data_IF_800257137978
#
_entry.id   IF_800257137978
#
_cell.length_a   1.000
_cell.length_b   1.000
_cell.length_c   1.000
_cell.angle_alpha   90.00
_cell.angle_beta   90.00
_cell.angle_gamma   90.00
#
_symmetry.space_group_name_H-M   'P 1'
#
loop_
_entity.id
_entity.type
_entity.pdbx_description
1 polymer ?
#
# COMPACT_ATOMS: atom_id res chain seq x y z
N UNK A 1 -15.85 -7.17 16.62
CA UNK A 1 -14.37 -6.43 15.40
C UNK A 1 -13.35 -5.84 16.18
N UNK A 2 -12.09 -6.23 16.22
CA UNK A 2 -10.62 -5.38 17.11
C UNK A 2 -10.91 -4.07 17.03
N UNK A 3 -10.68 -3.28 17.81
CA UNK A 3 -10.15 -2.04 18.16
C UNK A 3 -9.67 -1.77 19.24
N UNK A 4 -8.43 -0.71 19.18
CA UNK A 4 -7.99 -0.23 20.11
C UNK A 4 -8.23 1.43 20.89
N UNK A 5 -6.96 2.06 21.62
CA UNK A 5 -7.42 3.03 21.92
C UNK A 5 -6.90 4.36 20.72
N UNK A 6 -6.17 3.63 19.92
CA UNK A 6 -6.06 4.53 18.55
C UNK A 6 -7.05 4.63 17.49
N UNK A 7 -7.21 3.46 17.41
CA UNK A 7 -8.18 2.94 16.44
C UNK A 7 -9.90 3.05 16.34
N UNK A 8 -10.36 3.15 17.47
CA UNK A 8 -11.98 2.93 18.24
C UNK A 8 -12.88 4.24 17.51
N UNK A 9 -11.71 5.58 16.82
CA UNK A 9 -13.00 6.42 16.40
C UNK A 9 -11.74 6.42 14.95
N UNK A 10 -11.20 5.83 14.54
CA UNK A 10 -10.31 6.55 13.39
C UNK A 10 -11.60 5.75 12.41
N UNK A 11 -11.11 6.43 11.15
CA UNK A 11 -11.71 6.09 9.82
C UNK A 11 -10.91 5.43 8.65
N UNK A 12 -9.82 5.54 9.19
CA UNK A 12 -8.52 5.53 8.08
C UNK A 12 -8.58 4.36 7.37
N UNK A 13 -7.77 3.76 6.51
CA UNK A 13 -7.59 2.47 5.46
C UNK A 13 -7.75 1.16 6.33
N UNK A 14 -6.68 1.25 7.01
CA UNK A 14 -6.58 0.02 8.36
C UNK A 14 -8.00 -0.20 8.60
N UNK A 15 -8.91 0.74 9.34
CA UNK A 15 -10.34 0.44 10.10
C UNK A 15 -11.75 0.41 9.30
N UNK A 16 -10.95 0.89 7.93
CA UNK A 16 -11.97 0.61 6.85
C UNK A 16 -11.91 -0.50 6.12
N UNK A 17 -10.48 -1.04 6.05
CA UNK A 17 -10.24 -2.46 5.53
C UNK A 17 -10.78 -3.41 6.36
N UNK A 18 -10.60 -3.48 7.96
CA UNK A 18 -11.20 -4.30 8.85
C UNK A 18 -12.99 -4.54 8.69
N UNK A 19 -13.08 -3.14 8.75
CA UNK A 19 -14.60 -3.34 8.71
C UNK A 19 -15.10 -3.92 7.41
N UNK A 20 -14.72 -3.80 6.29
CA UNK A 20 -15.05 -4.05 5.00
C UNK A 20 -14.91 -5.85 4.77
N UNK A 21 -13.85 -6.55 5.94
CA UNK A 21 -13.50 -7.72 5.96
C UNK A 21 -14.46 -8.32 6.56
N UNK A 22 -14.77 -7.68 7.55
CA UNK A 22 -15.58 -8.69 8.86
C UNK A 22 -16.90 -8.66 8.26
N UNK A 23 -17.52 -7.30 7.41
CA UNK A 23 -18.69 -7.22 6.45
C UNK A 23 -18.92 -8.68 5.67
N UNK A 24 -17.84 -8.88 4.82
CA UNK A 24 -18.10 -10.05 4.19
C UNK A 24 -17.65 -11.04 4.55
N UNK A 25 -16.91 -11.44 5.34
CA UNK A 25 -16.08 -12.88 5.86
C UNK A 25 -17.17 -14.05 6.30
N UNK A 26 -16.77 -15.38 6.06
CA UNK A 26 -17.46 -16.17 5.80
C UNK A 26 -18.02 -16.27 7.42
N UNK A 27 -18.82 -16.73 7.98
CA UNK A 27 -19.44 -16.17 9.36
C UNK A 27 -19.43 -17.68 10.45
N UNK A 28 -18.72 -18.67 9.90
CA UNK A 28 -18.08 -19.86 10.30
C UNK A 28 -16.61 -19.65 10.63
N UNK A 29 -16.14 -18.95 9.61
CA UNK A 29 -14.65 -18.24 10.04
C UNK A 29 -14.49 -17.73 10.53
N UNK A 30 -15.87 -16.47 10.78
CA UNK A 30 -15.14 -15.14 11.67
C UNK A 30 -15.65 -15.73 13.20
N UNK A 31 -15.98 -16.63 13.80
CA UNK A 31 -16.01 -17.23 14.80
C UNK A 31 -15.23 -17.95 15.40
N UNK A 32 -14.42 -18.36 14.65
CA UNK A 32 -13.25 -19.29 14.34
C UNK A 32 -12.05 -18.67 14.69
N UNK A 33 -11.64 -16.94 13.80
CA UNK A 33 -10.50 -16.34 14.21
C UNK A 33 -10.60 -15.26 14.56
N UNK A 34 -9.61 -14.96 14.93
CA UNK A 34 -9.30 -13.17 15.55
C UNK A 34 -8.63 -12.70 14.41
N UNK A 35 -8.78 -11.83 13.85
CA UNK A 35 -7.97 -11.03 13.25
C UNK A 35 -8.17 -9.69 13.50
N UNK A 36 -6.26 -9.25 13.88
CA UNK A 36 -5.78 -8.30 14.36
C UNK A 36 -5.26 -7.38 13.81
N UNK A 37 -5.62 -6.06 13.19
CA UNK A 37 -4.94 -4.89 12.45
C UNK A 37 -3.67 -4.39 13.46
N UNK A 38 -2.59 -4.53 12.73
CA UNK A 38 -1.70 -3.71 13.42
C UNK A 38 -0.92 -3.86 14.80
N UNK A 39 -1.74 -4.02 15.76
CA UNK A 39 -1.43 -3.78 17.07
C UNK A 39 -1.71 -4.81 18.04
N UNK A 40 -1.22 -5.71 18.46
CA UNK A 40 -1.58 -6.69 19.47
C UNK A 40 -2.39 -6.49 20.57
N UNK A 41 -3.25 -6.28 21.01
CA UNK A 41 -3.29 -6.05 22.64
C UNK A 41 -4.19 -6.91 23.18
N UNK A 42 -5.31 -7.30 23.08
CA UNK A 42 -5.94 -8.57 23.95
C UNK A 42 -6.07 -9.70 22.51
N UNK A 43 -5.61 -10.77 22.76
CA UNK A 43 -5.60 -12.36 22.41
C UNK A 43 -6.61 -13.32 22.92
N UNK A 44 -7.46 -13.59 21.96
CA UNK A 44 -8.39 -14.40 22.30
C UNK A 44 -7.76 -15.63 22.20
N UNK A 45 -7.84 -16.83 23.70
CA UNK A 45 -7.87 -17.94 24.33
C UNK A 45 -8.37 -18.98 23.17
N UNK A 46 -9.29 -18.77 23.08
CA UNK A 46 -10.52 -19.82 22.25
C UNK A 46 -10.38 -19.51 20.44
N UNK A 47 -9.81 -18.42 20.14
CA UNK A 47 -10.26 -18.18 18.10
C UNK A 47 -8.12 -18.33 17.88
N UNK A 48 -8.13 -18.79 16.77
CA UNK A 48 -7.51 -18.82 15.70
C UNK A 48 -6.44 -16.85 15.61
N UNK A 49 -5.34 -16.96 15.67
CA UNK A 49 -5.00 -15.31 16.07
C UNK A 49 -4.61 -15.11 14.66
N UNK A 50 -4.58 -13.96 13.58
CA UNK A 50 -4.48 -13.67 12.37
C UNK A 50 -3.25 -12.04 13.00
N UNK A 51 -2.75 -11.92 12.62
CA UNK A 51 -1.77 -10.41 12.85
C UNK A 51 -1.74 -10.01 11.21
N UNK A 52 -2.73 -8.91 11.15
CA UNK A 52 -2.93 -8.21 9.60
C UNK A 52 -1.71 -6.98 10.01
N UNK A 53 -0.93 -7.15 9.02
CA UNK A 53 0.01 -6.10 9.31
C UNK A 53 0.02 -4.60 8.52
N UNK A 54 -0.59 -3.13 8.53
CA UNK A 54 -0.44 -2.61 7.43
C UNK A 54 0.38 -1.37 8.18
N UNK A 55 1.48 -1.51 8.66
CA UNK A 55 2.33 -0.23 8.95
C UNK A 55 3.62 -1.29 8.86
N UNK A 56 4.86 -0.09 8.39
CA UNK A 56 6.23 -0.65 8.32
C UNK A 56 6.46 -1.37 9.91
N UNK A 57 7.60 -2.30 9.89
CA UNK A 57 8.10 -2.55 11.12
C UNK A 57 8.81 -1.12 11.56
N UNK A 58 8.62 -0.86 12.59
CA UNK A 58 8.95 -0.16 13.89
C UNK A 58 9.22 -1.02 15.40
N UNK A 59 10.28 -0.06 16.33
CA UNK A 59 10.60 -0.49 17.27
C UNK A 59 9.65 -0.81 18.25
N UNK A 60 8.62 -0.45 18.31
CA UNK A 60 7.36 -0.05 19.11
C UNK A 60 6.33 -1.37 18.91
N UNK A 61 6.12 -1.34 18.07
CA UNK A 61 4.95 -2.14 17.47
C UNK A 61 5.53 -3.39 16.86
N UNK A 62 6.87 -3.44 15.98
CA UNK A 62 7.24 -4.97 15.56
C UNK A 62 8.09 -5.55 16.14
N UNK A 63 8.76 -5.27 17.02
CA UNK A 63 9.87 -5.41 17.83
C UNK A 63 9.92 -6.96 18.33
N UNK A 64 8.86 -7.40 18.93
CA UNK A 64 8.39 -8.04 19.69
C UNK A 64 8.13 -9.45 18.56
N UNK A 65 8.02 -9.17 17.56
CA UNK A 65 7.56 -10.65 17.06
C UNK A 65 8.93 -11.08 16.38
N UNK A 66 10.11 -10.53 16.80
CA UNK A 66 11.56 -11.50 16.95
C UNK A 66 11.55 -12.33 17.76
N UNK A 67 11.25 -11.99 18.53
CA UNK A 67 11.03 -13.33 19.35
C UNK A 67 10.02 -14.48 19.10
N UNK A 68 10.77 -15.58 18.92
CA UNK A 68 9.73 -16.66 18.42
C UNK A 68 8.42 -17.38 19.36
N UNK A 69 8.65 -17.17 20.30
CA UNK A 69 7.51 -17.54 21.86
C UNK A 69 6.48 -16.12 21.12
N UNK A 70 6.92 -14.93 21.03
CA UNK A 70 5.76 -14.14 20.29
C UNK A 70 5.30 -14.33 18.92
N UNK A 71 6.07 -14.70 18.02
CA UNK A 71 5.23 -14.95 16.63
C UNK A 71 4.56 -16.89 16.98
N UNK A 72 4.73 -17.74 17.86
CA UNK A 72 4.07 -18.60 18.09
C UNK A 72 2.60 -18.47 18.89
N UNK A 73 2.06 -17.05 18.69
CA UNK A 73 1.06 -16.78 19.44
C UNK A 73 0.28 -16.72 18.38
N UNK A 74 0.70 -16.29 17.25
CA UNK A 74 -0.10 -16.09 15.90
C UNK A 74 -0.39 -17.72 15.12
N UNK A 75 -1.17 -17.74 14.67
CA UNK A 75 -1.53 -18.75 13.63
C UNK A 75 -0.89 -18.28 12.15
N UNK A 76 -0.95 -17.39 11.93
CA UNK A 76 -0.41 -16.66 10.47
C UNK A 76 -0.43 -15.01 11.04
N UNK A 77 0.47 -14.62 9.89
CA UNK A 77 0.68 -13.28 9.67
C UNK A 77 0.58 -12.81 8.10
N UNK A 78 -0.37 -11.41 8.13
CA UNK A 78 -0.49 -10.97 6.82
C UNK A 78 -0.38 -9.79 6.64
N UNK A 79 0.41 -9.79 4.92
CA UNK A 79 1.28 -8.25 5.17
C UNK A 79 0.04 -8.21 3.94
N UNK A 80 0.08 -6.53 3.51
CA UNK A 80 -0.23 -5.91 2.55
C UNK A 80 -0.12 -5.67 0.79
N UNK A 81 1.54 -6.01 1.01
CA UNK A 81 2.62 -6.04 -0.06
C UNK A 81 3.44 -6.98 0.07
N UNK A 82 4.44 -7.11 -1.08
CA UNK A 82 5.70 -7.70 -0.89
C UNK A 82 6.52 -7.23 -0.81
N UNK A 83 6.99 -5.57 -0.68
CA UNK A 83 7.53 -4.48 -0.09
C UNK A 83 7.19 -4.62 1.26
N UNK A 84 6.27 -4.62 1.89
CA UNK A 84 6.22 -5.09 3.42
C UNK A 84 6.33 -6.60 4.45
N UNK A 85 6.48 -7.54 3.39
CA UNK A 85 6.67 -8.63 4.04
C UNK A 85 8.49 -8.82 3.70
N UNK A 86 9.11 -7.84 2.80
CA UNK A 86 10.25 -7.83 2.35
C UNK A 86 10.99 -7.34 3.85
N UNK A 87 10.53 -6.34 4.37
CA UNK A 87 10.81 -5.38 5.57
C UNK A 87 10.26 -6.29 6.90
N UNK A 88 9.36 -7.32 6.62
CA UNK A 88 8.90 -7.71 8.28
C UNK A 88 10.41 -8.87 8.13
N UNK A 89 10.22 -9.86 7.56
CA UNK A 89 12.03 -10.47 7.06
C UNK A 89 12.91 -9.71 7.38
N UNK A 90 13.05 -8.35 7.16
CA UNK A 90 14.71 -7.69 6.94
C UNK A 90 14.77 -7.74 8.38
N UNK A 91 13.69 -7.39 9.06
CA UNK A 91 14.14 -6.38 10.38
C UNK A 91 13.75 -7.17 11.78
N UNK A 92 12.69 -7.55 11.66
CA UNK A 92 12.50 -8.75 12.97
C UNK A 92 12.94 -10.08 12.90
N UNK A 93 13.09 -10.39 11.05
CA UNK A 93 13.48 -12.05 11.12
C UNK A 93 12.29 -12.57 10.91
N UNK A 94 11.09 -12.09 10.31
CA UNK A 94 9.90 -13.11 10.58
C UNK A 94 10.02 -13.37 9.21
N UNK A 95 9.76 -15.01 9.42
CA UNK A 95 9.91 -16.20 8.23
C UNK A 95 9.07 -16.22 7.46
N UNK A 96 9.05 -15.86 6.15
CA UNK A 96 8.22 -15.64 4.68
C UNK A 96 7.67 -17.16 5.42
N UNK A 97 7.50 -18.17 5.77
CA UNK A 97 6.45 -19.44 6.20
C UNK A 97 5.46 -18.83 6.99
N UNK A 98 5.99 -18.08 7.76
CA UNK A 98 4.79 -17.27 8.17
C UNK A 98 4.25 -16.33 7.90
N UNK A 99 4.24 -16.37 6.97
CA UNK A 99 3.46 -14.36 6.25
C UNK A 99 3.00 -15.02 5.25
N UNK A 100 1.59 -14.29 4.19
CA UNK A 100 0.76 -14.42 3.40
C UNK A 100 0.77 -13.21 2.85
N UNK A 101 1.01 -12.84 1.78
CA UNK A 101 0.43 -11.40 1.03
C UNK A 101 -1.00 -11.56 0.58
N UNK A 102 -1.82 -10.52 1.40
CA UNK A 102 -3.09 -10.23 1.20
C UNK A 102 -3.31 -8.69 0.76
N UNK A 103 -2.80 -8.17 -0.66
CA UNK A 103 -3.32 -6.96 -0.65
C UNK A 103 -4.38 -6.24 -0.02
N UNK A 104 -4.67 -4.56 -0.07
CA UNK A 104 -5.63 -4.36 0.45
C UNK A 104 -6.67 -4.02 -0.57
N UNK A 105 -7.89 -3.84 -0.48
CA UNK A 105 -9.49 -3.63 -1.25
C UNK A 105 -10.05 -2.71 -1.40
N UNK A 106 -10.68 -2.43 -2.64
CA UNK A 106 -11.65 -1.38 -2.77
C UNK A 106 -13.22 -1.42 -3.09
N UNK A 107 -13.96 -0.87 -3.13
CA UNK A 107 -14.99 -1.36 -3.99
C UNK A 107 -14.71 -0.58 -5.25
N UNK A 108 -14.68 -1.27 -6.62
CA UNK A 108 -14.92 -0.44 -7.56
C UNK A 108 -15.47 -0.04 -8.37
N UNK A 109 -14.74 0.99 -9.47
CA UNK A 109 -15.53 2.33 -9.36
C UNK A 109 -16.86 2.26 -10.55
N UNK A 110 -16.29 1.33 -11.20
CA UNK A 110 -17.05 0.37 -12.44
C UNK A 110 -15.93 0.62 -13.91
N UNK A 111 -16.70 1.03 -15.25
CA UNK A 111 -16.09 0.64 -16.52
C UNK A 111 -15.59 2.17 -16.53
N UNK A 112 -14.51 2.66 -17.02
CA UNK A 112 -13.71 4.22 -17.26
C UNK A 112 -14.82 4.78 -18.33
N UNK A 113 -15.17 5.60 -17.89
CA UNK A 113 -15.51 6.91 -18.63
C UNK A 113 -14.47 8.15 -18.82
N UNK A 114 -14.35 8.50 -20.14
CA UNK A 114 -12.97 9.39 -20.40
C UNK A 114 -13.61 11.08 -20.08
N UNK A 115 -13.01 11.69 -19.64
CA UNK A 115 -13.49 13.04 -19.12
C UNK A 115 -13.17 13.96 -20.24
N UNK A 116 -14.16 14.71 -20.49
CA UNK A 116 -14.03 15.92 -21.47
C UNK A 116 -13.84 17.50 -21.00
N UNK A 117 -14.22 17.37 -19.89
CA UNK A 117 -13.63 18.67 -19.09
C UNK A 117 -12.94 19.76 -19.75
N UNK A 118 -13.09 20.66 -19.76
CA UNK A 118 -12.28 21.71 -19.97
C UNK A 118 -11.08 22.18 -18.31
N UNK A 119 -11.23 22.12 -17.88
CA UNK A 119 -10.77 22.36 -15.93
C UNK A 119 -10.09 20.63 -16.11
N UNK A 120 -8.90 20.76 -16.02
CA UNK A 120 -8.39 19.66 -15.04
C UNK A 120 -7.97 19.63 -13.85
N UNK A 121 -8.58 18.62 -13.22
CA UNK A 121 -9.01 18.43 -11.45
C UNK A 121 -8.24 17.29 -11.02
N UNK A 122 -7.19 18.21 -10.46
CA UNK A 122 -6.60 17.26 -9.69
C UNK A 122 -6.99 16.89 -8.21
N UNK A 123 -6.42 16.50 -7.02
CA UNK A 123 -6.56 15.64 -6.21
C UNK A 123 -5.88 15.19 -5.29
N UNK A 124 -5.67 15.39 -3.57
CA UNK A 124 -5.15 14.83 -2.64
C UNK A 124 -5.98 14.80 -1.62
N UNK A 125 -6.09 13.00 -1.58
CA UNK A 125 -6.75 13.03 -0.42
C UNK A 125 -6.59 12.32 0.32
N UNK A 126 -5.37 12.22 1.06
CA UNK A 126 -4.52 11.66 2.39
C UNK A 126 -4.06 12.74 3.77
N UNK A 127 -3.52 12.34 4.59
CA UNK A 127 -3.05 12.86 5.61
C UNK A 127 -1.67 13.94 5.30
N UNK A 128 -1.92 15.15 5.75
CA UNK A 128 -0.89 16.12 5.02
C UNK A 128 0.34 15.60 5.62
N UNK A 129 0.92 15.16 6.56
CA UNK A 129 2.24 14.83 6.34
C UNK A 129 2.74 13.75 5.20
N UNK A 130 1.82 13.25 4.58
CA UNK A 130 2.51 12.37 3.18
C UNK A 130 2.65 13.25 2.19
N UNK A 131 3.25 14.41 2.56
CA UNK A 131 3.87 15.50 1.11
C UNK A 131 2.75 16.47 0.84
N UNK A 132 1.89 16.66 1.71
CA UNK A 132 1.07 18.04 1.14
C UNK A 132 1.46 19.45 1.06
N UNK A 133 2.64 19.08 2.44
CA UNK A 133 3.69 20.59 2.32
C UNK A 133 4.50 20.52 0.84
N UNK A 134 4.60 19.87 0.08
CA UNK A 134 5.44 19.56 -1.54
C UNK A 134 4.72 20.25 -2.60
N UNK A 135 3.33 19.46 -2.28
CA UNK A 135 2.16 19.43 -3.37
C UNK A 135 1.74 21.12 -3.18
N UNK A 136 1.27 21.87 -2.14
CA UNK A 136 0.67 23.12 -2.69
C UNK A 136 1.81 23.94 -2.70
N UNK A 137 2.82 24.42 -2.38
CA UNK A 137 3.76 25.07 -3.31
C UNK A 137 4.08 24.38 -4.97
N UNK A 138 3.88 23.43 -5.34
CA UNK A 138 4.28 23.16 -6.71
C UNK A 138 2.74 23.53 -7.42
N UNK A 139 1.68 23.45 -6.93
CA UNK A 139 0.15 23.55 -7.12
C UNK A 139 0.40 24.72 -7.46
N UNK A 140 0.39 25.77 -6.77
CA UNK A 140 0.86 27.20 -6.88
C UNK A 140 1.35 27.72 -7.56
N UNK A 141 2.38 27.02 -7.86
CA UNK A 141 3.48 27.25 -9.01
C UNK A 141 3.00 26.83 -10.72
N UNK A 142 2.57 26.20 -10.65
CA UNK A 142 1.84 25.43 -11.92
C UNK A 142 0.57 25.56 -12.32
N UNK A 143 0.01 26.42 -11.56
CA UNK A 143 -1.46 27.08 -11.48
C UNK A 143 -1.21 28.52 -12.07
N UNK A 144 0.22 28.89 -12.04
CA UNK A 144 0.38 30.74 -13.13
C UNK A 144 0.46 30.10 -14.32
N UNK A 145 1.19 29.39 -14.66
CA UNK A 145 1.11 28.65 -16.03
C UNK A 145 0.50 27.79 -16.90
N UNK A 146 -0.93 27.25 -16.10
CA UNK A 146 -1.88 26.54 -16.49
C UNK A 146 -3.18 27.04 -16.08
N UNK A 147 -3.59 28.26 -16.18
CA UNK A 147 -4.79 28.95 -15.63
C UNK A 147 -6.09 27.91 -15.57
N UNK A 148 -6.01 26.67 -16.53
CA UNK A 148 -7.23 25.94 -16.21
C UNK A 148 -6.97 24.44 -15.57
N UNK A 149 -6.38 24.21 -14.24
CA UNK A 149 -6.00 23.55 -13.33
C UNK A 149 -6.80 24.13 -11.86
N UNK A 150 -7.58 23.09 -11.21
CA UNK A 150 -8.19 22.75 -10.04
C UNK A 150 -7.95 22.00 -9.06
N UNK A 151 -7.44 22.36 -7.80
CA UNK A 151 -7.05 20.87 -6.91
C UNK A 151 -7.96 20.73 -5.62
N UNK A 152 -8.73 19.61 -5.52
CA UNK A 152 -9.46 19.23 -4.38
C UNK A 152 -8.04 19.10 -3.27
N UNK A 153 -8.13 19.53 -2.20
CA UNK A 153 -7.72 18.85 -1.28
C UNK A 153 -8.47 18.46 0.31
N UNK A 154 -8.76 17.26 0.40
CA UNK A 154 -8.95 16.42 1.74
C UNK A 154 -7.68 16.00 2.15
N UNK A 155 -7.21 16.70 3.30
CA UNK A 155 -6.05 16.49 4.20
C UNK A 155 -6.42 16.72 5.62
N UNK A 156 -6.83 15.89 7.01
CA UNK A 156 -6.43 16.47 8.19
C UNK A 156 -6.37 14.93 8.69
N UNK A 157 -5.77 14.75 9.82
CA UNK A 157 -5.77 13.97 10.96
C UNK A 157 -6.88 13.50 11.74
N UNK A 158 -8.07 14.54 11.48
CA UNK A 158 -9.39 14.41 12.32
C UNK A 158 -10.08 13.15 11.46
N UNK A 159 -9.54 12.34 10.61
CA UNK A 159 -10.18 11.47 9.98
C UNK A 159 -9.91 10.09 10.94
N UNK A 160 -8.98 10.31 11.67
CA UNK A 160 -8.20 9.40 13.15
C UNK A 160 -8.55 10.36 14.32
N UNK A 161 -10.04 10.94 14.36
CA UNK A 161 -10.11 11.60 16.05
C UNK A 161 -8.88 12.39 16.26
N UNK A 162 -7.72 12.96 15.49
CA UNK A 162 -6.60 13.54 15.76
C UNK A 162 -5.99 14.73 15.87
N UNK A 163 -7.30 16.04 15.87
CA UNK A 163 -7.42 16.82 14.99
C UNK A 163 -6.44 17.79 15.59
N UNK A 164 -5.89 17.73 16.55
CA UNK A 164 -4.82 18.44 17.27
C UNK A 164 -3.37 18.20 16.53
N UNK A 165 -3.28 16.97 16.00
CA UNK A 165 -2.35 16.58 15.16
C UNK A 165 -2.18 17.93 13.37
N UNK A 166 -3.32 18.14 13.37
CA UNK A 166 -3.22 19.23 12.13
C UNK A 166 -3.07 20.68 12.97
N UNK A 167 -2.22 20.69 13.69
CA UNK A 167 -1.51 22.36 14.30
C UNK A 167 -0.26 22.63 13.53
N UNK A 168 0.74 21.57 13.27
CA UNK A 168 1.71 22.16 12.71
C UNK A 168 1.25 22.54 11.07
N UNK A 169 0.15 22.09 10.66
CA UNK A 169 -0.31 22.29 9.47
C UNK A 169 -1.32 23.26 8.97
N UNK A 170 -1.65 24.21 10.38
CA UNK A 170 -2.80 25.17 10.26
C UNK A 170 -2.21 26.28 9.20
N UNK A 171 -0.96 26.67 8.71
CA UNK A 171 -0.87 27.45 7.76
C UNK A 171 -0.54 27.38 6.08
N UNK A 172 -0.24 25.67 6.51
CA UNK A 172 -0.88 25.17 5.04
C UNK A 172 -2.06 24.97 4.68
N UNK A 173 -3.00 24.78 5.76
CA UNK A 173 -4.40 24.53 5.41
C UNK A 173 -4.96 26.11 4.91
N UNK A 174 -4.80 26.87 5.40
CA UNK A 174 -4.77 28.47 5.55
C UNK A 174 -4.25 28.63 3.46
N UNK A 175 -3.17 28.30 3.82
CA UNK A 175 -2.35 28.36 2.00
C UNK A 175 -3.00 28.02 1.06
N UNK A 176 -3.84 26.24 1.64
CA UNK A 176 -5.00 25.97 0.54
C UNK A 176 -6.60 26.80 0.14
N UNK A 177 -6.84 27.04 1.52
CA UNK A 177 -8.42 27.94 1.81
C UNK A 177 -8.02 29.53 1.01
N UNK A 178 -6.66 29.93 0.62
CA UNK A 178 -6.70 31.48 0.30
C UNK A 178 -6.39 31.44 -1.29
N UNK A 179 -6.04 30.17 -1.76
CA UNK A 179 -5.59 30.20 -3.51
C UNK A 179 -7.20 29.76 -3.65
N UNK A 180 -7.51 30.68 -4.88
CA UNK A 180 -8.69 30.47 -5.60
C UNK A 180 -9.00 29.48 -6.23
N UNK A 181 -8.09 28.51 -6.78
CA UNK A 181 -8.07 27.27 -7.11
C UNK A 181 -7.78 25.98 -6.80
N UNK A 182 -7.72 25.89 -5.31
CA UNK A 182 -7.78 25.17 -4.20
C UNK A 182 -8.77 24.79 -3.66
N UNK A 183 -9.28 23.47 -3.34
CA UNK A 183 -10.74 23.78 -2.84
C UNK A 183 -10.21 22.60 -1.54
N UNK A 184 -10.25 23.30 -0.45
CA UNK A 184 -10.02 22.47 0.59
C UNK A 184 -11.18 22.03 1.66
N UNK A 185 -11.37 20.83 1.84
CA UNK A 185 -12.33 19.91 2.58
C UNK A 185 -12.27 19.29 3.90
N UNK A 186 -10.96 19.59 4.28
CA UNK A 186 -10.45 18.50 5.70
C UNK A 186 -10.64 16.99 5.33
N UNK A 187 -11.18 16.91 6.77
CA UNK A 187 -10.99 15.62 6.55
C UNK A 187 -12.99 15.10 6.35
N UNK A 188 -12.87 14.23 5.21
CA UNK A 188 -14.42 14.04 4.89
C UNK A 188 -14.67 12.64 4.75
N UNK A 189 -16.13 11.87 4.49
CA UNK A 189 -16.66 10.20 4.62
C UNK A 189 -15.60 10.00 3.41
N UNK A 190 -15.66 9.02 3.10
CA UNK A 190 -14.66 7.96 1.95
C UNK A 190 -15.74 8.08 1.04
N UNK A 191 -17.04 8.09 0.86
CA UNK A 191 -18.21 8.40 -0.57
C UNK A 191 -17.96 9.55 -0.80
N UNK A 192 -17.54 10.25 -0.44
CA UNK A 192 -17.77 12.33 -0.86
C UNK A 192 -16.26 12.07 -1.50
N UNK A 193 -14.80 11.75 -0.88
CA UNK A 193 -14.09 11.29 -2.00
C UNK A 193 -14.15 10.70 -3.18
N UNK A 194 -14.55 9.68 -2.59
CA UNK A 194 -14.91 8.94 -3.92
C UNK A 194 -15.99 9.08 -4.87
N UNK A 195 -16.94 9.92 -4.88
CA UNK A 195 -17.65 10.63 -5.60
C UNK A 195 -16.94 12.27 -6.61
N UNK A 196 -16.01 12.53 -5.77
CA UNK A 196 -14.85 13.62 -6.15
C UNK A 196 -14.22 12.99 -7.06
N UNK A 197 -13.58 11.77 -6.73
CA UNK A 197 -12.60 11.10 -7.47
C UNK A 197 -13.15 10.33 -9.31
N UNK A 198 -14.62 10.64 -9.39
CA UNK A 198 -15.11 10.53 -10.50
C UNK A 198 -14.63 11.16 -11.61
N UNK A 199 -14.88 13.10 -11.05
CA UNK A 199 -14.24 13.96 -11.87
C UNK A 199 -12.90 14.33 -12.19
N UNK A 200 -11.77 13.91 -10.95
CA UNK A 200 -10.59 14.07 -11.09
C UNK A 200 -9.81 13.52 -12.16
N UNK A 201 -8.98 14.02 -13.15
CA UNK A 201 -8.10 13.71 -13.91
C UNK A 201 -6.71 13.45 -13.23
N UNK A 202 -6.28 13.67 -11.99
CA UNK A 202 -5.09 13.26 -11.52
C UNK A 202 -4.91 13.81 -9.90
N UNK A 203 -4.73 12.32 -9.22
CA UNK A 203 -4.19 12.22 -8.15
C UNK A 203 -2.74 12.35 -7.93
N UNK A 204 -2.76 13.76 -7.44
CA UNK A 204 -1.15 14.12 -7.48
C UNK A 204 -0.34 13.96 -5.51
N UNK A 205 0.56 13.25 -6.11
CA UNK A 205 0.51 12.54 -4.71
C UNK A 205 2.24 12.51 -4.38
N UNK A 206 3.10 13.73 -3.97
CA UNK A 206 3.83 13.50 -3.67
C UNK A 206 4.66 12.91 -2.11
N UNK A 207 4.90 11.84 -2.18
CA UNK A 207 4.16 11.19 -0.56
C UNK A 207 5.89 10.98 -0.55
N UNK A 208 6.14 11.56 1.15
CA UNK A 208 7.19 11.24 1.77
C UNK A 208 7.25 10.17 2.69
N UNK A 209 5.96 9.62 2.46
CA UNK A 209 5.99 8.63 3.54
C UNK A 209 6.15 7.27 2.80
N UNK A 210 7.02 6.04 3.99
CA UNK A 210 6.88 5.06 3.07
C UNK A 210 5.95 4.05 3.30
N UNK A 211 4.83 3.95 2.53
CA UNK A 211 4.29 3.50 2.18
C UNK A 211 3.76 1.93 2.16
N UNK A 212 2.89 1.09 2.96
CA UNK A 212 2.92 -0.40 2.60
C UNK A 212 2.15 -0.90 1.81
N UNK A 213 1.26 0.05 1.21
CA UNK A 213 -0.03 -0.03 0.07
C UNK A 213 -0.25 1.21 -0.58
N UNK A 214 -0.64 1.84 0.42
CA UNK A 214 -2.02 3.35 -0.20
C UNK A 214 -3.03 2.87 -0.99
N UNK A 215 -4.44 2.92 -0.01
CA UNK A 215 -5.55 2.34 -0.30
C UNK A 215 -5.62 3.94 -1.27
N UNK A 216 -5.10 5.14 -1.06
CA UNK A 216 -5.76 6.18 -1.98
C UNK A 216 -5.56 5.73 -3.59
N UNK A 217 -4.07 5.57 -3.16
CA UNK A 217 -3.38 5.30 -4.85
C UNK A 217 -4.16 3.99 -5.85
N UNK A 218 -4.90 2.88 -4.82
CA UNK A 218 -5.90 2.36 -5.52
C UNK A 218 -7.31 2.72 -6.06
N UNK A 219 -7.66 3.29 -5.30
CA UNK A 219 -9.15 4.14 -5.14
C UNK A 219 -8.68 5.13 -6.44
N UNK A 220 -8.00 5.84 -6.95
CA UNK A 220 -7.35 6.51 -7.92
C UNK A 220 -7.32 6.56 -9.10
N UNK A 221 -6.74 4.96 -9.23
CA UNK A 221 -6.17 4.09 -10.26
C UNK A 221 -7.06 3.63 -10.90
N UNK A 222 -8.62 3.02 -9.93
CA UNK A 222 -9.71 2.28 -10.35
C UNK A 222 -10.58 3.60 -10.71
N UNK A 223 -10.62 4.99 -10.26
CA UNK A 223 -11.46 5.65 -10.72
C UNK A 223 -10.83 6.18 -12.33
N UNK A 224 -9.71 5.71 -12.86
CA UNK A 224 -9.82 6.08 -13.49
C UNK A 224 -7.86 7.61 -13.82
N UNK A 225 -7.97 8.22 -12.47
CA UNK A 225 -7.07 9.01 -12.42
C UNK A 225 -5.70 9.16 -12.91
N UNK A 226 -4.92 9.78 -13.41
CA UNK A 226 -3.70 9.66 -13.67
C UNK A 226 -2.84 9.71 -12.32
N UNK A 227 -1.92 8.65 -12.04
CA UNK A 227 -1.08 9.03 -10.75
C UNK A 227 0.00 9.66 -10.66
N UNK A 228 0.22 10.28 -10.05
CA UNK A 228 1.79 11.08 -10.03
C UNK A 228 2.31 11.11 -8.53
N UNK A 229 3.27 9.90 -8.40
CA UNK A 229 3.87 9.57 -7.23
C UNK A 229 5.63 9.49 -7.25
N UNK A 230 6.17 9.35 -6.19
CA UNK A 230 7.88 8.70 -6.04
C UNK A 230 7.33 7.08 -6.33
N UNK A 231 9.12 6.83 -6.39
CA UNK A 231 9.11 5.45 -6.27
C UNK A 231 9.68 5.00 -4.83
N UNK A 232 8.40 5.35 -3.96
CA UNK A 232 8.80 5.59 -2.44
C UNK A 232 7.91 3.73 -2.04
N UNK A 233 8.34 3.42 -1.14
CA UNK A 233 8.16 2.35 -0.16
C UNK A 233 7.43 1.38 -1.12
N UNK A 234 5.88 0.54 -1.16
CA UNK A 234 5.52 0.11 -1.95
C UNK A 234 4.32 0.63 -2.98
N UNK A 235 4.42 2.17 -3.29
CA UNK A 235 3.97 2.96 -4.54
C UNK A 235 4.38 2.26 -5.67
N UNK A 236 5.30 2.00 -6.30
CA UNK A 236 5.96 1.15 -7.37
C UNK A 236 4.97 -0.57 -7.48
N UNK A 237 4.62 -1.25 -6.10
CA UNK A 237 4.10 -2.34 -6.45
C UNK A 237 2.97 -2.41 -6.99
N UNK A 238 2.13 -1.12 -5.69
CA UNK A 238 0.60 -1.07 -5.92
C UNK A 238 0.15 -0.02 -6.79
N UNK A 239 1.39 0.45 -7.70
CA UNK A 239 0.62 1.55 -9.07
C UNK A 239 0.92 0.76 -10.28
N UNK A 240 1.74 -0.38 -9.77
CA UNK A 240 1.68 -1.76 -10.92
C UNK A 240 1.75 -1.06 -12.33
N UNK A 241 2.90 0.12 -12.79
CA UNK A 241 3.47 0.46 -13.74
C UNK A 241 2.55 1.41 -14.47
N UNK A 242 1.03 1.58 -13.68
CA UNK A 242 0.43 2.55 -14.42
C UNK A 242 0.06 3.90 -13.74
N UNK A 243 1.27 4.59 -12.93
CA UNK A 243 1.42 5.37 -12.17
C UNK A 243 2.30 6.67 -12.96
N UNK A 244 2.78 7.79 -13.06
CA UNK A 244 3.78 8.01 -13.16
C UNK A 244 5.29 8.35 -12.13
N UNK A 245 5.60 7.62 -12.11
CA UNK A 245 6.67 7.48 -11.00
C UNK A 245 7.70 8.15 -11.27
N UNK A 246 8.48 8.85 -10.07
CA UNK A 246 9.60 9.60 -10.51
C UNK A 246 10.33 9.26 -9.01
N UNK A 247 12.18 9.38 -9.59
CA UNK A 247 12.85 8.69 -8.59
C UNK A 247 12.62 9.80 -6.95
N UNK A 248 12.43 8.90 -5.73
CA UNK A 248 12.05 9.48 -4.51
C UNK A 248 13.46 9.94 -4.35
N UNK A 249 13.68 10.87 -3.32
CA UNK A 249 14.71 11.28 -2.66
C UNK A 249 14.49 12.32 -1.08
N UNK A 250 15.54 12.19 -0.18
CA UNK A 250 15.18 12.76 1.42
C UNK A 250 14.81 14.15 1.20
N UNK A 251 16.00 14.86 -0.14
CA UNK A 251 16.07 16.24 0.02
C UNK A 251 14.54 16.66 -0.47
N UNK A 252 13.81 17.56 0.15
CA UNK A 252 12.52 17.84 -0.03
C UNK A 252 12.67 18.88 -1.48
N UNK A 253 13.75 20.00 -1.15
CA UNK A 253 13.47 20.91 -2.61
C UNK A 253 13.60 19.92 -3.91
N UNK A 254 14.58 19.11 -3.68
CA UNK A 254 14.91 18.25 -5.40
C UNK A 254 13.93 17.32 -5.45
N UNK A 255 12.77 17.10 -4.50
CA UNK A 255 11.38 15.59 -4.72
C UNK A 255 10.50 17.56 -4.91
N UNK A 256 10.24 18.49 -4.77
CA UNK A 256 9.51 19.12 -5.25
C UNK A 256 9.80 19.54 -6.76
N UNK A 257 11.22 19.78 -7.11
CA UNK A 257 11.71 20.01 -8.29
C UNK A 257 11.13 18.82 -9.63
N UNK A 258 11.45 17.26 -8.80
CA UNK A 258 10.91 16.26 -9.92
C UNK A 258 9.24 16.04 -9.63
N UNK A 259 8.89 16.40 -8.94
CA UNK A 259 7.23 16.27 -8.30
C UNK A 259 6.21 16.94 -8.96
N UNK A 260 7.34 18.37 -9.22
CA UNK A 260 6.80 19.73 -10.70
C UNK A 260 7.22 19.11 -12.19
N UNK A 261 7.76 18.55 -12.62
CA UNK A 261 8.24 18.08 -13.68
C UNK A 261 7.45 17.32 -14.12
N UNK A 262 7.27 16.18 -13.51
CA UNK A 262 6.13 14.52 -13.62
C UNK A 262 4.75 15.40 -13.39
N UNK A 263 4.61 16.67 -12.87
CA UNK A 263 3.24 16.84 -12.71
C UNK A 263 2.69 17.61 -13.98
N UNK A 264 3.78 18.33 -14.52
CA UNK A 264 3.74 19.68 -15.33
C UNK A 264 3.78 18.24 -16.73
N UNK A 265 4.16 17.53 -17.00
CA UNK A 265 4.03 16.27 -18.06
C UNK A 265 2.78 16.23 -17.92
N UNK A 266 2.17 15.48 -16.78
CA UNK A 266 0.83 15.10 -16.47
C UNK A 266 -0.31 15.36 -17.02
N UNK A 267 -0.35 16.54 -16.75
CA UNK A 267 -1.47 18.36 -16.86
C UNK A 267 -1.09 18.62 -18.11
N UNK A 268 -0.15 18.55 -18.95
CA UNK A 268 -0.38 18.58 -20.53
C UNK A 268 -0.67 16.99 -21.39
N UNK A 269 -0.39 16.11 -20.75
CA UNK A 269 -0.55 14.64 -21.26
C UNK A 269 -2.20 14.94 -21.42
N UNK A 270 -3.07 14.67 -20.27
CA UNK A 270 -4.39 14.93 -19.72
C UNK A 270 -4.71 16.18 -20.85
N UNK A 271 -4.28 17.82 -21.17
CA UNK A 271 -4.65 18.37 -22.04
C UNK A 271 -5.16 17.94 -23.43
N UNK A 272 -3.91 17.20 -24.12
CA UNK A 272 -3.97 16.68 -25.34
C UNK A 272 -5.08 16.02 -25.09
N UNK A 273 -5.99 15.22 -24.68
CA UNK A 273 -7.39 14.28 -24.47
C UNK A 273 -7.20 13.28 -25.77
N UNK A 274 -5.78 12.84 -25.35
CA UNK A 274 -5.49 11.78 -26.35
C UNK A 274 -6.43 10.56 -26.83
N UNK A 275 -6.84 9.91 -27.54
CA UNK A 275 -7.61 8.56 -28.04
C UNK A 275 -6.77 7.23 -27.02
N UNK A 276 -5.20 7.30 -27.22
CA UNK A 276 -4.52 5.85 -26.40
C UNK A 276 -4.43 6.26 -24.95
N UNK A 277 -4.59 7.86 -24.88
CA UNK A 277 -4.44 7.83 -23.09
C UNK A 277 -5.94 7.68 -22.67
N UNK A 278 -7.16 7.61 -23.29
CA UNK A 278 -8.34 6.85 -22.65
C UNK A 278 -8.37 5.31 -22.85
N UNK A 279 -7.47 4.43 -23.68
CA UNK A 279 -7.49 3.16 -24.50
C UNK A 279 -6.70 2.81 -22.82
N UNK A 280 -5.76 3.13 -22.53
CA UNK A 280 -4.56 3.22 -21.28
C UNK A 280 -5.23 3.49 -19.65
N UNK A 281 -6.02 4.09 -20.02
CA UNK A 281 -7.00 4.64 -18.45
C UNK A 281 -8.17 3.28 -18.31
N UNK A 282 -8.44 2.96 -19.70
CA UNK A 282 -9.71 1.62 -19.41
C UNK A 282 -8.93 0.84 -19.02
N UNK A 283 -7.49 0.08 -19.93
CA UNK A 283 -6.88 -1.25 -19.37
C UNK A 283 -6.56 -0.88 -17.68
N UNK A 284 -5.84 0.34 -17.38
CA UNK A 284 -5.79 0.68 -16.21
C UNK A 284 -7.37 0.82 -14.58
N UNK A 285 -8.26 1.22 -15.14
CA UNK A 285 -9.55 0.49 -14.57
C UNK A 285 -9.75 -0.51 -14.10
N UNK A 286 -9.85 -1.41 -15.50
CA UNK A 286 -10.29 -2.59 -15.56
C UNK A 286 -9.15 -3.66 -14.65
N UNK A 287 -7.71 -3.35 -14.54
CA UNK A 287 -6.94 -4.08 -13.83
C UNK A 287 -7.18 -3.98 -12.29
N UNK A 288 -7.02 -2.79 -11.96
CA UNK A 288 -7.75 -2.25 -10.65
C UNK A 288 -8.98 -2.80 -10.06
N UNK A 289 -10.21 -2.87 -11.07
CA UNK A 289 -11.30 -3.22 -10.25
C UNK A 289 -11.27 -4.78 -10.61
N UNK A 290 -10.68 -5.40 -11.18
CA UNK A 290 -10.33 -6.78 -10.90
C UNK A 290 -9.20 -7.15 -10.05
N UNK A 291 -8.82 -6.63 -10.23
CA UNK A 291 -7.47 -7.61 -8.81
C UNK A 291 -7.14 -6.58 -7.30
N UNK A 292 -8.32 -5.64 -6.82
CA UNK A 292 -8.40 -4.94 -6.35
C UNK A 292 -9.56 -5.18 -5.55
N UNK A 293 -10.88 -5.54 -5.96
CA UNK A 293 -12.02 -5.61 -5.70
C UNK A 293 -12.03 -6.30 -4.27
N UNK A 294 -12.84 -6.16 -3.29
CA UNK A 294 -13.24 -6.68 -2.26
C UNK A 294 -14.05 -8.23 -2.69
N UNK A 295 -14.46 -8.15 -3.97
CA UNK A 295 -15.11 -9.90 -4.43
C UNK A 295 -14.09 -10.56 -4.78
N UNK A 296 -12.66 -10.55 -5.06
CA UNK A 296 -11.69 -10.78 -5.09
C UNK A 296 -10.86 -11.05 -4.06
N UNK A 297 -10.92 -10.22 -3.33
CA UNK A 297 -9.95 -10.08 -1.81
C UNK A 297 -10.14 -11.13 -0.90
N UNK A 298 -12.15 -11.15 -0.85
CA UNK A 298 -12.40 -12.05 0.47
C UNK A 298 -12.68 -13.08 -0.03
N UNK A 299 -12.62 -13.45 -1.44
CA UNK A 299 -12.17 -15.04 -1.92
C UNK A 299 -10.98 -15.50 -1.44
N UNK A 300 -10.20 -14.61 -1.98
CA UNK A 300 -8.22 -14.82 -0.89
C UNK A 300 -8.54 -15.15 0.39
N UNK A 301 -9.00 -14.43 1.44
CA UNK A 301 -9.10 -14.60 2.28
C UNK A 301 -9.85 -15.57 3.25
N UNK A 302 -11.03 -15.77 2.50
CA UNK A 302 -11.77 -17.09 2.80
C UNK A 302 -11.26 -18.05 2.84
N UNK A 303 -10.36 -18.14 2.14
CA UNK A 303 -9.18 -19.89 0.95
C UNK A 303 -8.19 -20.02 2.20
N UNK A 304 -7.62 -18.93 2.29
CA UNK A 304 -6.36 -18.87 3.40
C UNK A 304 -7.16 -18.83 4.99
N UNK A 305 -7.69 -18.64 5.28
CA UNK A 305 -8.90 -19.06 6.56
C UNK A 305 -8.61 -20.65 6.67
N UNK A 306 -9.60 -20.83 5.49
CA UNK A 306 -9.75 -22.11 5.35
C UNK A 306 -8.29 -23.40 5.78
N UNK A 307 -7.55 -22.73 5.22
CA UNK A 307 -6.61 -23.45 4.71
C UNK A 307 -5.84 -23.98 6.26
N UNK A 308 -5.92 -22.70 6.89
CA UNK A 308 -5.67 -22.59 8.92
C UNK A 308 -6.42 -23.37 9.76
N UNK A 309 -7.59 -23.45 8.74
CA UNK A 309 -8.92 -24.36 9.59
C UNK A 309 -8.96 -25.91 9.58
N UNK A 310 -8.38 -26.45 8.73
CA UNK A 310 -8.27 -27.64 7.94
C UNK A 310 -6.97 -28.04 8.22
N UNK A 311 -5.94 -27.56 8.19
CA UNK A 311 -4.65 -28.06 8.70
C UNK A 311 -4.35 -28.42 10.27
N UNK A 312 -5.06 -28.36 11.08
CA UNK A 312 -5.17 -29.23 12.68
C UNK A 312 -6.32 -30.23 12.64
N UNK A 313 -7.53 -30.37 11.51
CA UNK A 313 -8.14 -31.47 11.96
C UNK A 313 -7.71 -33.07 11.24
N UNK A 314 -6.63 -32.68 10.26
CA UNK A 314 -6.13 -33.60 10.05
C UNK A 314 -4.87 -34.28 10.46
N UNK A 315 -3.88 -33.27 11.17
CA UNK A 315 -2.88 -33.23 12.49
C UNK A 315 -3.57 -34.70 13.37
N UNK A 316 -4.38 -34.69 13.49
CA UNK A 316 -5.02 -35.94 14.62
C UNK A 316 -5.38 -37.03 13.81
N UNK A 317 -5.88 -36.97 12.79
CA UNK A 317 -5.85 -38.50 11.67
C UNK A 317 -4.65 -39.08 10.92
N UNK A 318 -4.00 -38.08 11.02
CA UNK A 318 -2.58 -38.77 9.64
C UNK A 318 -1.34 -39.41 11.18
N UNK A 319 -1.17 -40.09 11.49
CA UNK A 319 -0.09 -40.71 11.77
C UNK A 319 1.11 -41.21 10.52
N UNK A 320 1.72 -40.42 9.63
CA UNK A 320 2.04 -40.84 8.63
C UNK A 320 4.23 -41.12 9.17
N UNK A 321 3.74 -42.57 8.22
CA UNK A 321 5.02 -43.18 8.27
C UNK A 321 6.00 -42.12 8.00
N UNK A 322 7.34 -41.94 8.82
CA UNK A 322 8.49 -41.33 8.38
C UNK A 322 9.28 -42.43 7.19
N UNK A 323 9.57 -41.91 5.93
CA UNK A 323 10.34 -42.36 5.31
C UNK A 323 11.53 -42.85 5.66
N UNK A 324 11.86 -44.36 5.64
CA UNK A 324 12.56 -45.37 5.89
C UNK A 324 13.98 -44.63 5.14
N UNK A 325 15.07 -44.78 6.09
CA UNK A 325 16.22 -44.11 5.81
C UNK A 325 17.19 -44.94 4.73
N UNK A 326 17.38 -44.58 3.53
CA UNK A 326 18.52 -44.52 2.56
C UNK A 326 20.10 -44.89 3.57
N UNK A 327 20.24 -46.36 3.86
CA UNK A 327 21.15 -47.16 4.35
C UNK A 327 22.47 -46.67 3.93
N UNK A 328 24.02 -46.16 4.24
CA UNK A 328 24.67 -46.22 3.62
C UNK A 328 25.19 -47.47 2.49
N UNK A 329 26.00 -47.15 1.77
CA UNK A 329 27.17 -47.60 0.84
C UNK A 329 28.04 -47.21 0.42
N UNK A 330 29.54 -47.39 1.04
CA UNK A 330 30.59 -46.73 1.10
C UNK A 330 30.87 -47.28 -0.56
N UNK A 331 31.54 -46.34 -1.26
CA UNK A 331 32.12 -46.77 -2.21
C UNK A 331 33.19 -45.91 -2.72
N UNK A 332 34.69 -46.38 -2.13
CA UNK A 332 36.18 -45.43 -2.74
C UNK A 332 36.23 -44.85 -4.30
N UNK A 333 35.95 -43.77 -4.34
CA UNK A 333 36.89 -43.34 -5.50
C UNK A 333 37.44 -42.47 -5.06
N UNK A 334 38.79 -42.91 -5.77
CA UNK A 334 40.02 -41.79 -5.67
C UNK A 334 39.54 -40.67 -6.53
N UNK A 335 40.15 -39.32 -6.08
CA UNK A 335 40.05 -38.46 -6.80
C UNK A 335 41.37 -38.19 -7.02
N UNK A 336 41.49 -37.93 -8.45
CA UNK A 336 43.09 -38.06 -9.18
C UNK A 336 43.41 -36.15 -9.03
N UNK A 337 44.63 -35.72 -8.38
CA UNK A 337 44.94 -33.91 -8.47
C UNK A 337 45.38 -33.41 -9.64
N UNK A 338 44.18 -32.65 -9.75
CA UNK A 338 44.40 -31.01 -10.98
C UNK A 338 43.90 -30.29 -10.22
N UNK A 339 44.68 -29.53 -9.74
CA UNK A 339 44.78 -27.78 -9.50
C UNK A 339 43.73 -27.16 -10.36
N UNK A 340 42.86 -26.35 -10.74
CA UNK A 340 42.86 -25.07 -11.54
C UNK A 340 43.25 -24.40 -11.07
N UNK A 341 44.28 -23.40 -11.18
CA UNK A 341 44.64 -21.95 -10.95
C UNK A 341 43.70 -21.08 -11.20
N UNK A 342 43.32 -20.52 -10.22
CA UNK A 342 42.92 -18.70 -10.59
C UNK A 342 43.29 -17.59 -10.65
N UNK A 343 43.03 -17.22 -12.06
CA UNK A 343 44.00 -15.40 -12.28
C UNK A 343 43.28 -14.75 -11.31
N UNK A 344 43.81 -13.91 -10.48
CA UNK A 344 43.71 -12.47 -9.76
C UNK A 344 42.73 -11.53 -10.61
N UNK A 345 41.91 -10.59 -9.92
CA UNK A 345 41.12 -9.51 -10.44
C UNK A 345 41.65 -8.62 -10.80
N UNK A 346 41.82 -7.88 -12.44
CA UNK A 346 42.16 -6.61 -13.18
C UNK A 346 41.46 -5.36 -12.66
N UNK A 347 42.09 -4.17 -11.88
CA UNK A 347 41.33 -3.60 -11.86
C UNK A 347 40.93 -2.65 -13.37
N UNK A 348 39.90 -2.12 -13.55
CA UNK A 348 39.61 -1.10 -14.49
C UNK A 348 39.35 0.13 -14.24
N UNK A 349 40.03 1.27 -14.00
CA UNK A 349 40.13 2.69 -14.14
C UNK A 349 39.06 3.24 -15.35
N UNK A 350 38.42 3.99 -15.06
CA UNK A 350 37.77 4.82 -16.00
C UNK A 350 38.04 6.35 -15.54
N UNK A 351 38.88 6.92 -16.22
CA UNK A 351 38.89 8.42 -16.67
C UNK A 351 38.66 8.54 -18.02
N UNK A 352 37.40 9.18 -18.72
CA UNK A 352 37.62 10.20 -19.48
C UNK A 352 36.09 11.13 -19.30
#
# INVERSE_FOLDING_TARGET
>A
METNELSARALGGTEAMLAALHARLDPELARHFQIIPSRARQLAADRKRIFWLHDTPSEEEAKFLASPDNLARFDGLVCVSHYQACLYNLIPQVPYRKMVVLQNAIEPFGAYRPRRGATIRLIYHTTPHRGLEILVPVFEHLAKVHPDIELDVFSSFNIYGWAQRDEPYRQLFDRCRAHPRIRYHGAQPNHVVRETLRDCDIFAYPSIWPETSCVAAIEALSSGCLVICPAYGALPETCANFASLYPFTEDRQSHAERFCLALDAAIRAVKRRAHEDATARSFQVDYFNRFYSWDRRITEWNAYLRGLFCRRASIRSDRFRVFPGAARRSSALRLNNHRPVLPSPLLCLFEK
#
